data_IF_660311028093
#
_entry.id   IF_660311028093
#
_cell.length_a   1.000
_cell.length_b   1.000
_cell.length_c   1.000
_cell.angle_alpha   90.00
_cell.angle_beta   90.00
_cell.angle_gamma   90.00
#
_symmetry.space_group_name_H-M   'P 1'
#
loop_
_entity.id
_entity.type
_entity.pdbx_description
1 polymer ?
#
# COMPACT_ATOMS: atom_id res chain seq x y z
N UNK A 1 -25.79 -4.54 2.71
CA UNK A 1 -24.76 -5.56 3.67
C UNK A 1 -23.63 -4.87 2.71
N UNK A 2 -23.27 -3.61 3.24
CA UNK A 2 -22.61 -2.55 2.84
C UNK A 2 -21.07 -3.14 3.35
N UNK A 3 -20.49 -4.18 3.33
CA UNK A 3 -18.97 -3.80 3.94
C UNK A 3 -17.89 -3.27 3.13
N UNK A 4 -18.30 -1.55 3.47
CA UNK A 4 -17.29 -0.86 2.67
C UNK A 4 -16.72 -0.70 3.83
N UNK A 5 -14.81 -1.42 3.87
CA UNK A 5 -13.73 -1.48 4.20
C UNK A 5 -13.64 -0.92 3.61
N UNK A 6 -12.63 0.39 4.08
CA UNK A 6 -12.10 1.41 3.21
C UNK A 6 -10.62 0.49 2.70
N UNK A 7 -10.88 -0.39 1.76
CA UNK A 7 -9.59 -0.86 1.37
C UNK A 7 -8.43 0.05 0.36
N UNK A 8 -7.47 0.08 0.73
CA UNK A 8 -6.86 0.73 -0.52
C UNK A 8 -6.44 -0.23 -1.10
N UNK A 9 -5.07 -1.09 -1.40
CA UNK A 9 -4.81 -2.15 -2.56
C UNK A 9 -4.68 -2.92 -1.79
N UNK A 10 -4.91 -4.15 -2.35
CA UNK A 10 -4.34 -5.61 -2.07
C UNK A 10 -3.01 -5.87 -2.90
N UNK A 11 -1.67 -5.33 -2.15
CA UNK A 11 -0.50 -5.81 -2.00
C UNK A 11 -0.34 -7.48 -2.41
N UNK A 12 0.37 -7.85 -3.46
CA UNK A 12 0.80 -9.12 -3.05
C UNK A 12 2.68 -9.38 -3.50
N UNK A 13 3.35 -9.96 -4.48
CA UNK A 13 4.60 -10.01 -3.90
C UNK A 13 5.13 -9.00 -3.94
N UNK A 14 5.98 -8.45 -3.20
CA UNK A 14 7.17 -7.58 -2.72
C UNK A 14 9.05 -7.74 -2.98
N UNK A 15 9.14 -6.63 -3.92
CA UNK A 15 10.66 -6.83 -3.98
C UNK A 15 11.66 -6.27 -3.97
N UNK A 16 12.82 -6.02 -3.29
CA UNK A 16 13.81 -4.58 -3.78
C UNK A 16 14.45 -5.55 -4.87
N UNK A 17 14.97 -4.85 -5.41
CA UNK A 17 16.25 -5.24 -6.72
C UNK A 17 17.44 -4.34 -6.33
N UNK A 18 18.51 -4.44 -5.73
CA UNK A 18 19.86 -3.55 -5.64
C UNK A 18 20.66 -4.06 -6.54
N UNK A 19 21.65 -3.16 -7.19
CA UNK A 19 22.52 -3.69 -8.04
C UNK A 19 22.47 -5.26 -9.07
N UNK A 20 22.79 -6.28 -8.66
CA UNK A 20 22.30 -7.17 -9.33
C UNK A 20 21.18 -8.42 -9.06
N UNK A 21 21.30 -8.25 -7.31
CA UNK A 21 20.35 -9.06 -6.62
C UNK A 21 19.06 -8.32 -6.24
N UNK A 22 18.27 -9.38 -6.16
CA UNK A 22 16.23 -9.19 -5.98
C UNK A 22 16.17 -9.89 -4.69
N UNK A 23 15.52 -9.32 -3.90
CA UNK A 23 15.31 -9.42 -2.83
C UNK A 23 13.94 -9.78 -2.31
N UNK A 24 13.04 -10.77 -2.18
CA UNK A 24 11.71 -10.72 -1.67
C UNK A 24 11.35 -10.12 -0.25
N UNK A 25 10.40 -9.28 0.09
CA UNK A 25 10.44 -8.84 1.13
C UNK A 25 8.53 -9.61 1.41
N UNK A 26 8.99 -9.61 2.83
CA UNK A 26 7.45 -10.92 3.43
C UNK A 26 7.16 -9.92 4.38
N UNK A 27 7.44 -8.97 4.66
CA UNK A 27 7.13 -8.55 6.01
C UNK A 27 6.00 -8.31 5.96
N UNK A 28 4.97 -8.05 5.14
CA UNK A 28 3.57 -7.89 4.82
C UNK A 28 2.54 -8.91 5.06
N UNK A 29 3.45 -10.16 5.03
CA UNK A 29 2.37 -11.62 4.64
C UNK A 29 3.02 -11.99 6.39
N UNK A 30 4.08 -12.32 6.88
CA UNK A 30 4.91 -12.34 8.08
C UNK A 30 4.39 -11.96 9.06
N UNK A 31 4.28 -10.85 9.17
CA UNK A 31 3.60 -10.11 10.81
C UNK A 31 2.21 -9.71 10.66
N UNK A 32 1.69 -10.61 11.62
CA UNK A 32 0.26 -10.53 11.82
C UNK A 32 -0.05 -8.98 12.49
N UNK A 33 0.66 -8.15 12.87
CA UNK A 33 0.28 -6.92 13.06
C UNK A 33 1.15 -5.81 12.74
N UNK A 34 0.51 -5.19 12.05
CA UNK A 34 1.49 -4.13 11.01
C UNK A 34 0.29 -3.21 10.57
N UNK A 35 1.47 -1.78 10.81
CA UNK A 35 0.53 -0.69 10.56
C UNK A 35 -0.18 -0.10 9.36
N UNK A 36 -1.21 0.01 9.53
CA UNK A 36 -2.14 0.47 8.11
C UNK A 36 -2.62 -0.84 6.96
N UNK A 37 -1.98 -2.35 7.24
CA UNK A 37 -2.57 -3.80 7.13
C UNK A 37 -3.69 -4.30 7.30
N UNK A 38 -4.83 -4.71 6.95
CA UNK A 38 -5.76 -5.53 7.75
C UNK A 38 -5.28 -6.50 7.72
N UNK A 39 -6.16 -7.87 8.95
CA UNK A 39 -5.50 -8.82 9.51
C UNK A 39 -5.40 -10.03 8.01
N UNK A 40 -3.95 -10.79 8.23
CA UNK A 40 -3.84 -11.68 7.33
C UNK A 40 -5.05 -12.92 6.88
N UNK A 41 -5.66 -12.36 5.85
CA UNK A 41 -6.65 -13.34 5.22
C UNK A 41 -6.45 -14.53 4.33
N UNK A 42 -4.80 -14.56 4.06
CA UNK A 42 -4.88 -15.76 3.11
C UNK A 42 -3.25 -15.77 2.44
N UNK A 43 -2.25 -16.52 1.80
CA UNK A 43 -0.73 -16.89 2.49
C UNK A 43 0.44 -15.98 1.15
N UNK A 44 -0.65 -15.06 0.42
CA UNK A 44 0.70 -14.48 -0.19
C UNK A 44 0.00 -12.63 -0.92
N UNK A 45 -1.37 -12.07 0.19
CA UNK A 45 -1.69 -11.40 -0.42
C UNK A 45 -2.28 -10.30 0.66
N UNK A 46 -2.07 -8.80 0.75
CA UNK A 46 -3.02 -8.51 2.14
C UNK A 46 -3.34 -7.31 1.79
N UNK A 47 -4.81 -6.70 2.34
CA UNK A 47 -4.85 -5.33 2.17
C UNK A 47 -4.64 -4.25 2.99
N UNK A 48 -4.04 -3.40 2.22
CA UNK A 48 -3.91 -2.20 3.13
C UNK A 48 -5.33 -1.20 3.45
N UNK A 49 -4.83 -0.49 4.33
CA UNK A 49 -6.61 0.32 5.18
C UNK A 49 -6.16 1.71 4.09
N UNK A 50 -5.11 2.50 3.29
CA UNK A 50 -4.97 3.45 2.81
C UNK A 50 -3.63 4.28 2.89
N UNK A 51 -3.12 3.31 4.12
CA UNK A 51 -1.65 4.19 5.07
C UNK A 51 -0.56 3.33 5.28
N UNK A 52 -0.40 1.92 4.82
CA UNK A 52 0.50 0.84 5.33
C UNK A 52 1.94 0.99 4.93
N UNK A 53 2.63 1.11 5.92
CA UNK A 53 3.87 0.72 6.45
C UNK A 53 4.34 -0.84 6.24
N UNK A 54 5.67 -0.47 5.15
CA UNK A 54 5.97 -2.13 4.74
C UNK A 54 7.68 -1.47 5.03
N UNK A 55 8.26 -2.25 6.12
CA UNK A 55 9.80 -2.94 6.45
C UNK A 55 10.19 -3.39 5.45
N UNK A 56 11.40 -2.72 4.47
CA UNK A 56 12.33 -3.12 4.17
C UNK A 56 13.10 -4.08 4.63
N UNK A 57 13.80 -4.20 5.92
CA UNK A 57 14.76 -4.33 6.70
C UNK A 57 16.28 -4.35 5.90
N UNK A 58 16.80 -5.06 5.95
CA UNK A 58 18.60 -4.82 5.38
C UNK A 58 18.41 -5.04 3.75
N UNK A 59 17.11 -4.93 3.06
CA UNK A 59 17.86 -4.96 1.42
C UNK A 59 17.56 -4.09 1.00
N UNK A 60 17.51 -2.99 2.06
CA UNK A 60 17.91 -1.88 1.34
C UNK A 60 19.46 -1.12 2.23
N UNK A 61 20.56 -1.58 1.80
CA UNK A 61 21.79 -0.67 1.54
C UNK A 61 21.85 0.23 0.56
N UNK A 62 21.50 1.42 0.20
CA UNK A 62 21.52 1.93 -0.79
C UNK A 62 20.59 2.34 -1.88
N UNK A 63 20.71 2.47 -2.79
CA UNK A 63 20.04 2.64 -4.07
C UNK A 63 19.09 1.69 -4.84
N UNK A 64 18.26 1.30 -5.21
CA UNK A 64 17.60 0.01 -5.33
C UNK A 64 15.81 0.27 -5.48
N UNK A 65 15.69 -0.31 -6.76
CA UNK A 65 14.08 -0.52 -7.18
C UNK A 65 13.10 -1.59 -6.46
N UNK A 66 12.41 -0.89 -5.42
CA UNK A 66 11.37 -1.50 -4.90
C UNK A 66 9.69 -1.74 -6.11
N UNK A 67 10.18 -3.00 -6.32
CA UNK A 67 8.96 -3.49 -6.84
C UNK A 67 7.36 -4.07 -5.99
N UNK A 68 6.10 -3.36 -6.39
CA UNK A 68 5.29 -4.17 -5.64
C UNK A 68 3.97 -4.34 -6.73
N UNK A 69 3.64 -5.66 -6.41
CA UNK A 69 2.47 -6.01 -7.47
C UNK A 69 1.22 -5.48 -6.79
N UNK A 70 0.16 -5.16 -7.68
CA UNK A 70 -0.96 -4.68 -7.09
C UNK A 70 -2.23 -5.58 -7.85
N UNK A 71 -2.66 -6.72 -6.68
CA UNK A 71 -3.44 -7.62 -7.48
C UNK A 71 -4.76 -7.18 -7.54
N UNK A 72 -5.16 -6.00 -6.74
CA UNK A 72 -6.93 -5.48 -6.94
C UNK A 72 -6.60 -4.10 -6.26
N UNK A 73 -7.85 -3.22 -6.38
CA UNK A 73 -7.33 -1.54 -6.15
C UNK A 73 -8.85 -1.65 -5.49
N UNK A 74 -9.47 -0.57 -4.54
CA UNK A 74 -10.59 -0.07 -4.65
C UNK A 74 -10.65 1.17 -5.38
N UNK A 75 -12.60 1.60 -5.70
CA UNK A 75 -12.12 3.09 -6.78
C UNK A 75 -11.05 3.97 -5.69
N UNK A 76 -10.57 4.54 -6.74
CA UNK A 76 -9.05 5.80 -6.03
C UNK A 76 -10.56 7.35 -6.20
N UNK A 77 -10.94 7.40 -5.16
CA UNK A 77 -11.35 8.81 -5.31
C UNK A 77 -10.86 9.51 -5.54
N UNK A 78 -10.60 10.57 -7.04
CA UNK A 78 -9.65 11.80 -6.10
C UNK A 78 -10.32 12.99 -5.52
N UNK A 79 -9.99 13.24 -4.56
CA UNK A 79 -9.77 14.50 -4.16
C UNK A 79 -10.63 15.63 -4.81
N UNK A 80 -11.52 16.34 -5.09
CA UNK A 80 -12.01 17.34 -5.61
C UNK A 80 -11.52 18.06 -5.15
N UNK A 81 -10.20 19.04 -4.81
CA UNK A 81 -10.38 20.26 -4.32
C UNK A 81 -11.06 20.82 -4.56
N UNK A 82 -12.38 21.06 -3.22
CA UNK A 82 -13.56 22.60 -3.42
C UNK A 82 -12.95 23.87 -3.24
N UNK A 83 -12.16 24.12 -4.65
CA UNK A 83 -11.52 25.94 -4.37
C UNK A 83 -12.54 26.16 -4.13
N UNK A 84 -12.78 27.02 -3.36
CA UNK A 84 -13.83 27.58 -2.22
C UNK A 84 -14.14 28.93 -3.76
N UNK A 85 -15.46 28.50 -3.92
CA UNK A 85 -16.18 29.79 -5.25
C UNK A 85 -15.89 31.27 -4.11
N UNK A 86 -14.91 32.14 -3.99
CA UNK A 86 -15.09 33.39 -3.90
C UNK A 86 -16.04 33.95 -4.77
N UNK A 87 -17.21 33.82 -4.63
CA UNK A 87 -18.50 34.55 -4.89
C UNK A 87 -18.23 35.66 -4.20
N UNK A 88 -17.38 37.20 -5.21
CA UNK A 88 -17.66 38.81 -4.92
C UNK A 88 -19.15 38.56 -4.07
N UNK A 89 -19.14 39.44 -3.04
CA UNK A 89 -20.78 40.29 -3.52
C UNK A 89 -20.20 41.32 -2.01
N UNK A 90 -20.67 42.67 -2.91
CA UNK A 90 -20.84 43.82 -2.89
C UNK A 90 -19.70 44.68 -1.31
#
# INVERSE_FOLDING_TARGET
MDDRRHLGVLVGEVSVVNADVTHNVTAHTDTENLSGWYPLEGADYRWTNGNAELPLGKAVNGMGMLSIQIVAAGPYFSEQKVEGQSALQA
#
